data_IF_675515319260
#
_entry.id   IF_675515319260
#
_cell.length_a   1.000
_cell.length_b   1.000
_cell.length_c   1.000
_cell.angle_alpha   90.00
_cell.angle_beta   90.00
_cell.angle_gamma   90.00
#
_symmetry.space_group_name_H-M   'P 1'
#
loop_
_entity.id
_entity.type
_entity.pdbx_description
1 polymer ?
#
# COMPACT_ATOMS: atom_id res chain seq x y z
N UNK A 1 -28.43 27.51 4.72
CA UNK A 1 -27.73 27.13 5.82
C UNK A 1 -26.94 25.65 4.86
N UNK A 2 -25.35 25.95 5.11
CA UNK A 2 -24.77 24.99 4.73
C UNK A 2 -24.81 23.58 5.62
N UNK A 3 -25.11 22.52 5.14
CA UNK A 3 -25.04 21.35 5.75
C UNK A 3 -23.50 21.24 5.53
N UNK A 4 -22.11 21.08 6.35
CA UNK A 4 -21.05 21.07 6.10
C UNK A 4 -21.35 18.38 6.06
N UNK A 5 -20.08 18.67 5.12
CA UNK A 5 -20.48 16.97 4.22
C UNK A 5 -19.64 16.88 5.25
N UNK A 6 -19.92 14.95 5.31
CA UNK A 6 -18.63 14.10 6.19
C UNK A 6 -17.33 14.27 5.45
N UNK A 7 -16.21 14.68 6.26
CA UNK A 7 -14.83 14.58 6.32
C UNK A 7 -14.75 13.60 5.27
N UNK A 8 -14.06 13.82 4.10
CA UNK A 8 -13.18 12.48 3.85
C UNK A 8 -12.42 11.78 5.11
N UNK A 9 -12.75 10.66 5.51
CA UNK A 9 -12.36 10.01 6.39
C UNK A 9 -10.93 9.20 5.52
N UNK A 10 -10.01 9.37 6.27
CA UNK A 10 -8.86 7.96 5.32
C UNK A 10 -9.43 6.66 5.67
N UNK A 11 -9.32 6.09 4.44
CA UNK A 11 -9.76 4.66 4.15
C UNK A 11 -8.99 4.25 4.99
N UNK A 12 -8.72 4.08 6.56
CA UNK A 12 -8.25 3.30 7.28
C UNK A 12 -8.76 1.94 7.02
N UNK A 13 -7.87 0.73 6.27
CA UNK A 13 -8.21 -0.11 5.85
C UNK A 13 -8.10 -1.03 7.72
N UNK A 14 -9.11 -1.42 7.95
CA UNK A 14 -9.31 -2.45 9.16
C UNK A 14 -8.82 -3.72 9.05
N UNK A 15 -7.59 -4.62 9.18
CA UNK A 15 -7.76 -6.00 9.05
C UNK A 15 -8.73 -7.06 9.92
N UNK A 16 -9.32 -7.70 8.57
CA UNK A 16 -10.37 -8.84 9.11
C UNK A 16 -10.00 -9.50 10.47
N UNK A 17 -10.79 -9.99 12.05
CA UNK A 17 -10.52 -10.29 12.22
C UNK A 17 -9.71 -11.80 12.58
N UNK A 18 -10.12 -12.25 10.96
CA UNK A 18 -9.24 -13.96 10.12
C UNK A 18 -7.56 -13.40 10.08
N UNK A 19 -7.51 -12.20 9.01
CA UNK A 19 -6.16 -11.59 8.90
C UNK A 19 -5.49 -11.57 9.67
N UNK A 20 -6.06 -10.60 11.38
CA UNK A 20 -5.22 -10.22 12.63
C UNK A 20 -4.91 -11.97 13.02
N UNK A 21 -5.72 -12.80 13.14
CA UNK A 21 -5.30 -14.10 13.88
C UNK A 21 -3.98 -14.80 13.07
N UNK A 22 -4.38 -14.69 11.73
CA UNK A 22 -3.31 -15.31 10.89
C UNK A 22 -1.77 -14.84 11.06
N UNK A 23 -2.30 -13.15 11.33
CA UNK A 23 -0.77 -12.78 11.94
C UNK A 23 -0.08 -12.83 12.87
N UNK A 24 -1.05 -13.08 13.95
CA UNK A 24 -0.16 -13.44 15.38
C UNK A 24 0.30 -14.56 15.13
N UNK A 25 -0.59 -15.77 14.69
CA UNK A 25 -0.74 -17.34 14.37
C UNK A 25 1.68 -17.30 13.38
N UNK A 26 1.26 -16.46 12.62
CA UNK A 26 2.62 -16.31 11.98
C UNK A 26 3.83 -15.49 13.00
N UNK A 27 3.20 -14.96 13.98
CA UNK A 27 4.23 -14.25 14.61
C UNK A 27 4.60 -15.24 15.69
N UNK A 28 3.82 -16.21 16.19
CA UNK A 28 4.53 -17.25 17.30
C UNK A 28 5.04 -18.43 16.41
N UNK A 29 4.93 -18.65 14.75
CA UNK A 29 5.50 -19.69 14.42
C UNK A 29 6.86 -19.53 14.07
N UNK A 30 7.33 -18.18 14.07
CA UNK A 30 8.76 -17.57 13.65
C UNK A 30 9.13 -17.02 15.30
N UNK A 31 8.69 -17.30 16.26
CA UNK A 31 9.39 -17.07 17.45
C UNK A 31 9.80 -17.99 18.14
N UNK A 32 10.99 -18.35 17.09
CA UNK A 32 11.56 -19.52 17.59
C UNK A 32 12.34 -19.11 19.25
N UNK A 33 11.82 -20.41 20.12
CA UNK A 33 12.34 -20.23 21.54
C UNK A 33 10.84 -19.89 22.38
N UNK A 34 9.99 -19.21 22.17
CA UNK A 34 9.16 -18.26 22.56
C UNK A 34 9.74 -17.34 23.32
N UNK A 35 10.79 -16.31 22.29
CA UNK A 35 11.35 -15.47 23.12
C UNK A 35 10.22 -14.12 23.39
N UNK A 36 9.24 -13.92 22.78
CA UNK A 36 8.45 -12.89 22.87
C UNK A 36 8.42 -11.83 21.91
N UNK A 37 9.67 -12.23 21.32
CA UNK A 37 9.98 -10.81 19.95
C UNK A 37 11.02 -11.52 18.81
N UNK A 38 10.76 -11.61 17.38
CA UNK A 38 11.00 -11.63 16.18
C UNK A 38 12.45 -11.21 15.94
N UNK A 39 13.51 -11.45 15.86
CA UNK A 39 14.93 -11.53 15.62
C UNK A 39 14.80 -10.74 13.78
N UNK A 40 15.20 -10.87 13.29
CA UNK A 40 15.53 -10.10 12.42
C UNK A 40 15.32 -11.49 11.22
N UNK A 41 15.89 -12.20 11.47
CA UNK A 41 16.01 -13.78 10.57
C UNK A 41 14.73 -14.46 10.91
N UNK A 42 13.79 -14.26 12.16
CA UNK A 42 12.31 -14.89 12.06
C UNK A 42 11.48 -13.47 11.56
N UNK A 43 11.52 -12.29 11.61
CA UNK A 43 10.93 -11.52 10.90
C UNK A 43 10.84 -11.79 9.18
N UNK A 44 12.12 -11.69 8.99
CA UNK A 44 12.16 -12.05 7.53
C UNK A 44 11.15 -13.66 7.18
N UNK A 45 11.47 -14.16 7.68
CA UNK A 45 10.56 -15.79 7.56
C UNK A 45 9.11 -15.34 7.63
N UNK A 46 8.82 -14.48 8.78
CA UNK A 46 7.55 -14.37 8.88
C UNK A 46 7.00 -13.16 7.50
N UNK A 47 7.76 -12.54 6.94
CA UNK A 47 7.12 -11.84 5.71
C UNK A 47 7.05 -13.26 4.76
N UNK A 48 8.12 -13.82 4.17
CA UNK A 48 7.99 -14.75 3.29
C UNK A 48 6.59 -15.51 3.65
N UNK A 49 6.32 -15.61 4.62
CA UNK A 49 5.16 -16.54 5.06
C UNK A 49 3.53 -15.42 4.53
N UNK A 50 4.00 -14.20 4.78
CA UNK A 50 2.71 -13.18 4.89
C UNK A 50 2.19 -13.10 3.61
N UNK A 51 3.99 -12.64 2.39
CA UNK A 51 3.40 -11.87 1.91
C UNK A 51 4.59 -12.40 0.30
N UNK A 52 4.85 -13.79 0.10
CA UNK A 52 5.40 -14.77 -0.68
C UNK A 52 6.59 -14.43 -1.41
N UNK A 53 7.58 -12.99 -0.53
CA UNK A 53 8.60 -13.07 -1.50
C UNK A 53 9.91 -12.80 -0.37
N UNK A 54 11.35 -13.04 0.31
CA UNK A 54 12.01 -12.40 0.70
C UNK A 54 12.45 -11.12 0.53
N UNK A 55 12.05 -10.36 2.16
CA UNK A 55 12.66 -8.90 1.60
C UNK A 55 14.32 -8.56 1.97
N UNK A 56 14.48 -7.82 1.01
CA UNK A 56 16.02 -7.21 1.11
C UNK A 56 16.85 -6.81 2.18
N UNK A 57 17.90 -6.71 2.60
CA UNK A 57 18.59 -6.12 3.26
C UNK A 57 18.07 -4.76 4.24
N UNK A 58 17.90 -4.22 3.16
CA UNK A 58 17.63 -2.67 3.54
C UNK A 58 16.24 -2.47 3.23
N UNK A 59 15.44 -3.09 2.84
CA UNK A 59 13.88 -3.13 3.27
C UNK A 59 13.55 -3.88 4.48
N UNK A 60 14.08 -4.64 5.01
CA UNK A 60 14.06 -5.41 6.13
C UNK A 60 14.61 -4.69 7.25
N UNK A 61 15.71 -4.00 7.38
CA UNK A 61 15.89 -3.04 7.90
C UNK A 61 15.62 -1.69 8.03
N UNK A 62 14.79 -1.08 7.26
CA UNK A 62 13.60 0.23 6.92
C UNK A 62 12.59 -0.40 7.88
N UNK A 63 11.72 -1.49 7.73
CA UNK A 63 10.30 -1.92 8.00
C UNK A 63 10.80 -1.88 9.59
N UNK A 64 11.67 -2.50 10.07
CA UNK A 64 12.27 -2.83 11.24
C UNK A 64 12.73 -1.27 12.21
N UNK A 65 13.77 -0.36 11.35
CA UNK A 65 13.76 0.78 12.13
C UNK A 65 12.61 1.71 12.28
N UNK A 66 11.14 1.41 11.63
CA UNK A 66 10.02 2.33 11.70
C UNK A 66 9.12 2.58 12.92
N UNK A 67 9.37 1.51 13.81
CA UNK A 67 8.78 0.85 15.05
C UNK A 67 9.16 1.32 16.01
N UNK A 68 10.91 0.70 16.11
CA UNK A 68 11.87 1.09 17.05
C UNK A 68 12.93 0.55 16.44
N UNK A 69 14.10 1.60 16.58
CA UNK A 69 15.23 1.78 16.35
C UNK A 69 16.16 0.78 17.21
N UNK A 70 15.89 1.36 18.74
CA UNK A 70 16.86 0.72 20.02
C UNK A 70 16.69 -0.89 20.54
N UNK A 71 15.39 -1.74 19.80
CA UNK A 71 15.38 -2.94 19.97
C UNK A 71 16.09 -4.14 19.11
N UNK A 72 16.72 -5.30 20.09
CA UNK A 72 17.57 -6.14 19.11
C UNK A 72 16.30 -6.80 18.58
N UNK A 73 15.36 -6.69 18.67
CA UNK A 73 14.00 -7.94 17.33
C UNK A 73 12.67 -6.67 17.41
N UNK A 74 11.58 -7.55 16.90
CA UNK A 74 10.24 -7.15 16.99
C UNK A 74 9.49 -7.36 17.97
N UNK A 75 8.69 -6.92 18.47
CA UNK A 75 7.01 -7.52 19.16
C UNK A 75 6.24 -7.47 18.69
N UNK A 76 5.48 -8.19 19.02
CA UNK A 76 4.33 -8.77 18.59
C UNK A 76 3.07 -7.51 18.09
N UNK A 77 3.23 -6.38 18.88
CA UNK A 77 2.46 -5.52 18.50
C UNK A 77 3.35 -4.69 17.72
N UNK A 78 4.14 -4.11 17.30
CA UNK A 78 5.44 -3.71 16.35
C UNK A 78 4.87 -4.89 15.27
N UNK A 79 5.25 -5.59 15.13
CA UNK A 79 5.06 -6.66 13.70
C UNK A 79 3.91 -6.34 13.24
N UNK A 80 2.46 -6.44 14.19
CA UNK A 80 1.03 -5.95 13.36
C UNK A 80 1.22 -4.80 12.70
N UNK A 81 1.82 -3.90 13.17
CA UNK A 81 1.46 -2.47 12.65
C UNK A 81 2.33 -2.49 11.36
N UNK A 82 3.40 -3.27 11.53
CA UNK A 82 4.28 -3.33 10.10
C UNK A 82 3.75 -4.06 9.42
N UNK A 83 2.72 -5.53 9.61
CA UNK A 83 2.24 -6.09 8.35
C UNK A 83 0.49 -5.36 7.88
N UNK A 84 0.28 -4.60 8.92
CA UNK A 84 -1.18 -3.74 8.56
C UNK A 84 -0.52 -2.45 7.59
N UNK A 85 0.37 -2.37 7.69
CA UNK A 85 0.89 -0.92 6.95
C UNK A 85 1.31 -1.29 5.65
N UNK A 86 1.90 -2.29 5.46
CA UNK A 86 2.15 -3.32 4.16
C UNK A 86 1.25 -3.57 3.57
N UNK A 87 0.38 -4.13 4.11
CA UNK A 87 -1.06 -4.50 3.29
C UNK A 87 -1.42 -3.30 3.06
N UNK A 88 -1.50 -2.59 3.72
CA UNK A 88 -2.49 -1.13 3.18
C UNK A 88 -2.06 -1.01 2.24
N UNK A 89 -0.32 -0.52 2.11
CA UNK A 89 0.34 0.17 0.54
C UNK A 89 0.01 -0.97 -0.10
N UNK A 90 0.01 -2.28 -0.15
CA UNK A 90 -0.17 -3.69 -1.27
C UNK A 90 -2.16 -2.95 -1.74
N UNK A 91 -2.88 -2.96 -1.21
CA UNK A 91 -4.12 -3.08 -1.41
C UNK A 91 -4.06 -1.13 -1.81
N UNK A 92 -3.73 -0.49 -1.59
CA UNK A 92 -3.94 0.61 -2.26
C UNK A 92 -3.21 0.73 -3.47
N UNK A 93 -2.05 -0.25 -4.11
CA UNK A 93 -1.43 0.02 -5.37
C UNK A 93 -2.04 -1.02 -6.16
N UNK A 94 -2.86 -2.18 -5.68
CA UNK A 94 -3.64 -3.21 -6.70
C UNK A 94 -4.94 -1.90 -6.89
N UNK A 95 -5.63 -1.25 -5.71
CA UNK A 95 -6.73 -0.07 -6.03
C UNK A 95 -6.17 0.57 -7.50
N UNK A 96 -4.99 1.64 -7.82
CA UNK A 96 -4.29 2.41 -8.49
C UNK A 96 -4.32 1.16 -9.18
N UNK A 97 -3.84 0.42 -9.59
CA UNK A 97 -3.63 -0.96 -10.86
C UNK A 97 -4.91 -1.48 -11.52
N UNK A 98 -5.46 -1.35 -10.63
CA UNK A 98 -7.14 -1.72 -11.07
C UNK A 98 -8.10 -0.49 -12.02
N UNK A 99 -7.85 0.38 -11.37
CA UNK A 99 -8.37 1.84 -12.08
C UNK A 99 -7.44 2.31 -13.31
N UNK A 100 -6.54 2.12 -13.20
CA UNK A 100 -5.40 1.94 -14.14
C UNK A 100 -5.59 1.23 -15.41
N UNK A 101 -5.79 0.04 -15.46
CA UNK A 101 -6.26 -1.08 -16.21
C UNK A 101 -7.26 -1.06 -16.64
N UNK A 102 -8.09 -0.48 -16.14
CA UNK A 102 -9.69 -0.03 -16.54
C UNK A 102 -9.87 1.14 -17.64
N UNK A 103 -9.06 2.07 -17.45
CA UNK A 103 -8.31 3.31 -18.47
C UNK A 103 -7.84 2.47 -19.80
N UNK A 104 -6.84 1.94 -19.35
CA UNK A 104 -5.99 1.67 -20.34
C UNK A 104 -6.83 0.53 -21.29
N UNK A 105 -7.68 0.86 -22.26
CA UNK A 105 -8.28 -0.32 -22.99
C UNK A 105 -7.69 -0.58 -23.78
N UNK A 106 -6.64 -0.59 -24.67
CA UNK A 106 -5.45 -0.66 -25.50
C UNK A 106 -4.44 -1.62 -25.19
N UNK A 107 -4.10 -2.03 -23.60
CA UNK A 107 -3.32 -2.36 -23.37
C UNK A 107 -2.05 -1.86 -23.23
N UNK A 108 -1.50 -0.68 -23.29
CA UNK A 108 -0.38 -0.18 -24.00
C UNK A 108 0.48 0.21 -22.64
N UNK A 109 0.38 0.18 -21.28
CA UNK A 109 0.99 0.20 -20.34
C UNK A 109 1.02 1.77 -19.94
N UNK A 110 0.26 2.76 -20.33
CA UNK A 110 0.07 3.70 -20.14
C UNK A 110 -1.25 4.52 -21.06
N UNK A 111 -1.23 5.73 -20.06
CA UNK A 111 -2.66 6.20 -20.14
C UNK A 111 -2.45 7.57 -21.11
N UNK A 112 -3.34 7.59 -22.16
CA UNK A 112 -3.14 9.10 -23.50
C UNK A 112 -4.05 10.20 -22.13
N UNK A 113 -3.79 11.57 -22.98
CA UNK A 113 -4.62 12.38 -22.33
C UNK A 113 -5.95 11.88 -22.66
N UNK A 114 -7.14 11.82 -23.41
CA UNK A 114 -8.26 11.35 -23.41
C UNK A 114 -8.07 9.99 -22.75
N UNK A 115 -7.64 8.62 -22.67
CA UNK A 115 -7.82 8.06 -21.37
C UNK A 115 -7.92 8.44 -19.92
N UNK A 116 -7.18 9.41 -19.65
CA UNK A 116 -6.81 10.17 -18.54
C UNK A 116 -8.21 11.03 -18.10
N UNK A 117 -8.46 11.80 -19.03
CA UNK A 117 -9.51 12.83 -19.20
C UNK A 117 -10.91 11.76 -19.33
N UNK A 118 -10.66 10.27 -19.62
CA UNK A 118 -12.29 9.61 -19.51
C UNK A 118 -12.71 9.51 -17.93
N UNK A 119 -11.03 8.90 -17.27
CA UNK A 119 -11.24 8.43 -16.10
C UNK A 119 -11.55 9.45 -15.33
N UNK A 120 -10.93 10.56 -14.98
CA UNK A 120 -11.34 11.51 -14.33
C UNK A 120 -12.95 12.09 -14.10
N UNK A 121 -13.61 11.91 -15.51
CA UNK A 121 -14.99 12.30 -15.29
C UNK A 121 -15.77 10.99 -14.70
N UNK A 122 -15.50 9.93 -14.81
CA UNK A 122 -15.99 8.95 -14.19
C UNK A 122 -15.57 8.95 -12.57
N UNK A 123 -14.52 8.78 -12.25
CA UNK A 123 -14.08 8.80 -10.40
C UNK A 123 -14.42 10.19 -9.77
N UNK A 124 -14.22 11.13 -10.56
CA UNK A 124 -14.15 12.76 -10.21
C UNK A 124 -14.93 13.51 -11.15
N UNK A 125 -15.92 13.87 -11.44
CA UNK A 125 -16.87 14.24 -12.51
C UNK A 125 -16.82 15.82 -11.90
N UNK A 126 -16.47 16.34 -10.90
CA UNK A 126 -16.42 17.49 -10.32
C UNK A 126 -15.42 18.18 -10.42
N UNK A 127 -14.78 17.96 -10.48
CA UNK A 127 -12.95 18.12 -11.53
C UNK A 127 -13.06 19.08 -12.82
N UNK A 128 -12.60 20.45 -12.62
CA UNK A 128 -12.53 21.37 -13.87
C UNK A 128 -11.65 20.29 -15.29
N UNK A 129 -12.15 20.47 -16.20
CA UNK A 129 -10.89 19.66 -17.17
C UNK A 129 -9.60 20.85 -17.36
N UNK A 130 -9.66 21.94 -16.21
CA UNK A 130 -8.20 22.69 -16.40
C UNK A 130 -7.22 21.67 -15.43
N UNK A 131 -8.18 21.86 -14.71
CA UNK A 131 -7.48 20.96 -13.43
C UNK A 131 -6.71 19.28 -13.49
N UNK A 132 -8.08 18.74 -14.53
CA UNK A 132 -7.12 17.43 -15.38
C UNK A 132 -6.54 17.40 -16.06
N UNK A 133 -6.16 18.67 -16.77
CA UNK A 133 -5.06 19.26 -17.56
C UNK A 133 -3.63 19.46 -16.98
N UNK A 134 -3.49 19.97 -16.00
CA UNK A 134 -2.33 20.94 -15.52
C UNK A 134 -2.34 19.52 -14.44
N UNK A 135 -2.95 18.69 -13.87
CA UNK A 135 -2.30 17.65 -12.76
C UNK A 135 -1.47 16.17 -14.56
N UNK A 136 -2.57 16.06 -15.47
CA UNK A 136 -1.81 15.20 -16.54
C UNK A 136 -0.21 15.74 -16.92
N UNK A 137 -0.34 17.27 -17.07
CA UNK A 137 1.14 17.84 -17.59
C UNK A 137 1.94 17.45 -16.70
N UNK A 138 1.64 17.70 -15.22
CA UNK A 138 2.80 17.34 -14.22
C UNK A 138 3.76 16.48 -13.99
N UNK A 139 2.01 15.26 -14.22
CA UNK A 139 2.87 14.02 -14.94
C UNK A 139 3.69 13.14 -15.75
N UNK A 140 3.57 14.18 -17.19
CA UNK A 140 3.92 13.67 -18.05
C UNK A 140 5.17 14.34 -18.54
N UNK A 141 5.97 15.13 -17.73
CA UNK A 141 7.32 16.03 -17.71
C UNK A 141 8.55 14.67 -18.55
N UNK A 142 7.73 13.75 -18.34
CA UNK A 142 9.42 12.55 -19.16
C UNK A 142 8.93 11.77 -20.10
N UNK A 143 7.74 11.54 -20.48
CA UNK A 143 7.42 11.07 -22.02
C UNK A 143 5.69 11.03 -22.50
N UNK A 144 5.20 10.40 -23.63
CA UNK A 144 4.06 10.35 -23.86
C UNK A 144 2.34 10.27 -23.51
N UNK A 145 2.86 10.06 -22.36
CA UNK A 145 1.38 9.33 -21.22
C UNK A 145 2.27 8.98 -19.66
N UNK A 146 0.85 8.77 -19.27
CA UNK A 146 1.29 8.78 -17.42
C UNK A 146 1.32 6.66 -17.31
N UNK A 147 2.45 6.18 -17.42
CA UNK A 147 2.38 5.04 -17.14
C UNK A 147 2.60 3.97 -15.57
N UNK A 148 2.50 3.40 -15.80
CA UNK A 148 2.35 2.04 -14.29
C UNK A 148 3.89 2.00 -13.55
#
# INVERSE_FOLDING_TARGET
MFFSGPGARPRTWEASPSEHKKWVEVFKACDEDNKGYLSREDFKVAIVMLFGYKPSKIEADSMMSSVNPNTSGILLEEFLSIVRKKKEVQLHRNEIRHIFTAFDRHYRGYLTLEDFKKAFRLVAPKLSERTVLDVFRQSTLANEGIGT
#
